data_IF_416987521099
#
_entry.id   IF_416987521099
#
_cell.length_a   1.000
_cell.length_b   1.000
_cell.length_c   1.000
_cell.angle_alpha   90.00
_cell.angle_beta   90.00
_cell.angle_gamma   90.00
#
_symmetry.space_group_name_H-M   'P 1'
#
loop_
_entity.id
_entity.type
_entity.pdbx_description
1 polymer ?
#
# COMPACT_ATOMS: atom_id res chain seq x y z
N UNK A 1 -17.12 27.61 -41.12
CA UNK A 1 -16.87 26.29 -40.88
C UNK A 1 -15.59 25.94 -41.28
N UNK A 2 -14.47 26.25 -40.37
CA UNK A 2 -13.12 26.35 -40.18
C UNK A 2 -12.61 24.51 -39.22
N UNK A 3 -12.13 23.54 -39.78
CA UNK A 3 -11.56 22.65 -39.02
C UNK A 3 -10.41 23.47 -38.31
N UNK A 4 -9.95 23.35 -37.13
CA UNK A 4 -8.47 23.51 -36.56
C UNK A 4 -7.86 22.50 -36.02
N UNK A 5 -7.47 21.49 -36.11
CA UNK A 5 -6.78 20.68 -35.13
C UNK A 5 -5.57 21.46 -34.39
N UNK A 6 -5.59 21.09 -33.17
CA UNK A 6 -4.54 21.91 -32.25
C UNK A 6 -4.86 21.00 -30.75
N UNK A 7 -4.40 20.08 -29.89
CA UNK A 7 -2.56 19.53 -30.27
C UNK A 7 -2.27 18.50 -29.27
N UNK A 8 -1.45 18.07 -29.33
CA UNK A 8 -0.74 16.97 -28.29
C UNK A 8 -0.76 17.81 -27.13
N UNK A 9 -1.25 17.12 -25.96
CA UNK A 9 -0.90 18.04 -24.65
C UNK A 9 -0.17 16.58 -24.05
N UNK A 10 1.04 16.75 -23.44
CA UNK A 10 2.24 15.31 -23.47
C UNK A 10 2.48 16.06 -21.97
N UNK A 11 1.66 15.44 -20.93
CA UNK A 11 1.63 15.18 -19.54
C UNK A 11 1.62 14.20 -18.74
N UNK A 12 2.39 13.54 -18.40
CA UNK A 12 2.30 12.04 -17.79
C UNK A 12 2.49 12.82 -16.24
N UNK A 13 1.21 13.58 -15.85
CA UNK A 13 1.13 13.65 -14.31
C UNK A 13 0.47 12.39 -13.89
N UNK A 14 1.29 11.43 -13.13
CA UNK A 14 0.61 10.13 -12.25
C UNK A 14 -0.30 10.58 -11.32
N UNK A 15 -1.30 11.29 -11.68
CA UNK A 15 -2.44 11.18 -10.69
C UNK A 15 -2.36 9.26 -10.43
N UNK A 16 -1.70 8.77 -9.32
CA UNK A 16 -2.49 7.94 -8.51
C UNK A 16 -3.21 8.20 -8.05
N UNK A 17 -4.54 7.87 -8.79
CA UNK A 17 -5.89 7.94 -8.69
C UNK A 17 -6.35 6.90 -7.93
N UNK A 18 -5.77 6.89 -5.79
CA UNK A 18 -6.62 5.67 -5.45
C UNK A 18 -7.83 5.99 -5.88
N UNK A 19 -8.58 4.54 -6.53
CA UNK A 19 -9.95 4.44 -7.12
C UNK A 19 -10.73 4.72 -5.61
N UNK A 20 -11.14 5.72 -5.56
CA UNK A 20 -12.35 5.90 -4.47
C UNK A 20 -13.55 5.12 -4.89
N UNK A 21 -13.61 3.26 -5.20
CA UNK A 21 -14.67 2.85 -5.17
C UNK A 21 -14.76 1.50 -4.52
N UNK A 22 -14.54 1.24 -3.46
CA UNK A 22 -14.74 -0.14 -3.03
C UNK A 22 -15.74 0.18 -1.45
N UNK A 23 -16.75 0.01 -1.87
CA UNK A 23 -17.80 0.11 -0.41
C UNK A 23 -17.96 -1.68 0.36
N UNK A 24 -16.55 -1.65 0.63
CA UNK A 24 -16.72 -3.31 1.31
C UNK A 24 -15.46 -2.79 2.06
N UNK A 25 -15.06 -2.15 2.97
CA UNK A 25 -14.81 -2.36 4.38
C UNK A 25 -13.11 -2.74 4.40
N UNK A 26 -12.07 -2.44 3.54
CA UNK A 26 -10.77 -2.83 4.17
C UNK A 26 -9.56 -1.80 2.95
N UNK A 27 -8.70 -1.53 3.83
CA UNK A 27 -7.92 -0.57 2.90
C UNK A 27 -6.79 -1.59 2.18
N UNK A 28 -6.27 -0.89 1.14
CA UNK A 28 -6.09 -1.63 -0.24
C UNK A 28 -4.85 -2.04 0.53
N UNK A 29 -3.84 -2.55 -0.27
CA UNK A 29 -2.58 -3.43 -0.57
C UNK A 29 -1.44 -2.34 -0.27
N UNK A 30 -1.65 -1.62 -1.44
CA UNK A 30 -1.29 -0.31 -1.06
C UNK A 30 -0.52 0.52 -0.45
N UNK A 31 -1.92 0.65 0.30
CA UNK A 31 -2.04 1.61 1.71
C UNK A 31 -1.22 0.70 2.38
N UNK A 32 -1.46 -0.42 2.91
CA UNK A 32 -0.57 -1.15 4.15
C UNK A 32 0.75 -1.62 3.63
N UNK A 33 0.86 -1.21 2.69
CA UNK A 33 2.60 -1.38 2.37
C UNK A 33 3.22 0.13 2.15
N UNK A 34 2.32 1.34 1.99
CA UNK A 34 3.00 2.90 2.38
C UNK A 34 3.06 2.36 3.81
N UNK A 35 1.78 2.50 4.89
CA UNK A 35 1.75 2.55 6.17
C UNK A 35 2.93 1.75 6.91
N UNK A 36 3.16 0.26 6.51
CA UNK A 36 4.47 -0.43 6.71
C UNK A 36 5.96 0.67 6.23
N UNK A 37 5.96 0.91 5.47
CA UNK A 37 6.86 1.43 5.08
C UNK A 37 7.54 3.10 5.57
N UNK A 38 6.44 3.95 6.01
CA UNK A 38 6.29 5.09 7.07
C UNK A 38 6.93 4.84 8.34
N UNK A 39 6.99 3.74 8.85
CA UNK A 39 7.58 2.80 10.06
C UNK A 39 9.09 2.54 9.84
N UNK A 40 9.09 1.50 8.53
CA UNK A 40 10.19 0.85 8.43
C UNK A 40 10.69 1.08 7.16
N UNK A 41 11.97 1.99 6.63
CA UNK A 41 12.09 2.33 5.60
C UNK A 41 12.98 1.10 5.19
N UNK A 42 12.65 0.69 3.73
CA UNK A 42 13.34 -0.74 3.02
C UNK A 42 12.61 -0.81 1.78
N UNK A 43 12.70 -2.39 1.84
CA UNK A 43 12.03 -2.97 0.78
C UNK A 43 11.41 -4.18 1.05
N UNK A 44 10.01 -3.83 0.74
CA UNK A 44 8.57 -4.70 0.40
C UNK A 44 9.31 -6.03 0.10
N UNK A 45 9.40 -7.32 0.68
CA UNK A 45 9.42 -8.54 0.12
C UNK A 45 8.61 -9.29 0.09
N UNK A 46 7.44 -9.21 0.47
CA UNK A 46 5.92 -10.00 1.02
C UNK A 46 5.61 -8.84 1.23
N UNK A 47 3.82 -9.50 1.10
CA UNK A 47 2.78 -9.04 1.42
C UNK A 47 1.68 -9.96 0.83
N UNK A 48 0.69 -9.79 2.45
CA UNK A 48 -0.27 -11.03 2.14
C UNK A 48 -1.48 -10.54 3.23
N UNK A 49 -2.43 -10.96 2.46
CA UNK A 49 -3.67 -11.20 3.61
C UNK A 49 -4.15 -11.79 4.32
N UNK A 50 -3.96 -12.28 5.64
CA UNK A 50 -4.25 -13.34 6.60
C UNK A 50 -5.53 -12.94 7.25
N UNK A 51 -6.01 -14.02 8.15
CA UNK A 51 -7.51 -13.56 9.10
C UNK A 51 -6.48 -14.09 10.37
N UNK A 52 -6.82 -13.26 11.46
CA UNK A 52 -6.25 -13.73 12.52
C UNK A 52 -7.15 -14.03 13.94
N UNK A 53 -7.67 -14.45 14.55
CA UNK A 53 -8.82 -14.70 15.32
C UNK A 53 -9.65 -13.85 14.78
N UNK A 54 -10.21 -14.17 13.45
CA UNK A 54 -11.16 -13.18 13.06
C UNK A 54 -10.87 -11.74 12.37
N UNK A 55 -10.26 -11.46 12.87
CA UNK A 55 -10.06 -10.01 12.27
C UNK A 55 -8.74 -10.39 10.47
N UNK A 56 -9.53 -9.44 9.82
CA UNK A 56 -8.67 -9.73 8.60
C UNK A 56 -7.14 -8.57 8.95
N UNK A 57 -6.35 -9.10 8.48
CA UNK A 57 -4.88 -8.49 8.23
C UNK A 57 -4.05 -8.36 7.40
N UNK A 58 -3.00 -7.72 6.71
CA UNK A 58 -2.05 -7.31 5.70
C UNK A 58 -0.97 -7.81 6.87
N UNK A 59 0.47 -8.65 6.49
CA UNK A 59 0.91 -8.66 6.60
C UNK A 59 1.88 -8.43 6.06
N UNK A 60 3.11 -7.81 6.62
CA UNK A 60 4.26 -6.68 5.07
C UNK A 60 5.33 -7.39 5.98
N UNK A 61 6.09 -7.85 5.23
CA UNK A 61 7.47 -8.40 5.05
C UNK A 61 8.51 -7.18 4.49
N UNK A 62 9.38 -6.23 5.36
CA UNK A 62 10.18 -5.56 4.90
C UNK A 62 11.72 -5.81 5.20
N UNK A 63 12.67 -5.78 4.42
CA UNK A 63 13.90 -6.05 4.49
C UNK A 63 14.81 -4.17 4.54
N UNK A 64 15.18 -4.24 5.92
CA UNK A 64 16.01 -2.91 5.73
C UNK A 64 17.00 -2.50 4.94
N UNK A 65 17.80 -1.26 5.00
CA UNK A 65 18.95 -0.90 4.48
C UNK A 65 20.32 -1.82 4.72
N UNK A 66 20.04 -2.26 6.06
CA UNK A 66 20.95 -3.39 6.92
C UNK A 66 20.49 -4.36 6.35
N UNK A 67 19.84 -5.43 5.81
CA UNK A 67 19.63 -6.53 5.57
C UNK A 67 18.80 -6.92 6.70
N UNK A 68 18.26 -6.46 7.59
CA UNK A 68 17.15 -7.37 9.14
C UNK A 68 15.61 -7.06 8.32
N UNK A 69 15.12 -8.07 8.65
CA UNK A 69 13.82 -8.32 7.84
C UNK A 69 12.48 -8.02 9.15
N UNK A 70 11.92 -6.51 8.63
CA UNK A 70 10.84 -6.95 9.62
C UNK A 70 9.64 -7.40 9.59
N UNK A 71 8.55 -7.65 10.36
CA UNK A 71 7.19 -8.03 9.64
C UNK A 71 6.28 -7.10 10.32
N UNK A 72 5.38 -6.51 9.60
CA UNK A 72 4.68 -5.61 10.26
C UNK A 72 2.96 -6.26 9.73
N UNK A 73 2.14 -6.22 10.96
CA UNK A 73 0.94 -6.70 10.98
C UNK A 73 0.25 -5.61 11.00
N UNK A 74 -0.67 -5.53 10.15
CA UNK A 74 -1.70 -4.37 9.99
C UNK A 74 -3.34 -4.82 9.80
N UNK A 75 -3.91 -4.03 10.61
CA UNK A 75 -5.59 -4.09 10.40
C UNK A 75 -6.20 -3.87 9.08
N UNK A 76 -6.48 -4.86 8.23
CA UNK A 76 -7.00 -4.61 6.98
C UNK A 76 -8.47 -3.98 7.00
N UNK A 77 -9.10 -3.31 7.98
CA UNK A 77 -10.09 -2.62 7.95
C UNK A 77 -9.64 -0.98 8.20
N UNK A 78 -8.78 -1.22 9.43
CA UNK A 78 -8.46 0.36 10.11
C UNK A 78 -7.69 0.94 9.46
N UNK A 79 -6.52 0.04 8.67
CA UNK A 79 -5.23 0.23 8.64
C UNK A 79 -4.51 0.68 9.68
N UNK A 80 -4.59 0.47 11.00
CA UNK A 80 -3.90 0.45 12.13
C UNK A 80 -2.96 -0.84 12.64
N UNK A 81 -1.74 -0.16 12.48
CA UNK A 81 -0.74 -1.51 12.93
C UNK A 81 -0.47 -2.16 14.12
N UNK A 82 -1.23 -3.40 14.33
CA UNK A 82 -1.49 -4.11 15.14
C UNK A 82 -0.03 -4.72 15.98
N UNK A 83 0.80 -5.24 14.97
CA UNK A 83 2.37 -5.58 15.50
C UNK A 83 3.05 -5.28 14.52
N UNK A 84 4.34 -5.19 15.26
CA UNK A 84 5.88 -5.11 14.68
C UNK A 84 6.63 -5.70 15.07
N UNK A 85 7.23 -6.78 14.73
CA UNK A 85 8.70 -7.62 14.97
C UNK A 85 9.60 -7.60 14.09
N UNK A 86 10.81 -7.39 14.55
CA UNK A 86 12.41 -7.41 14.14
C UNK A 86 12.28 -9.53 14.46
N UNK A 87 12.99 -10.06 13.36
CA UNK A 87 13.57 -11.21 13.03
C UNK A 87 15.18 -10.82 13.29
#
# INVERSE_FOLDING_TARGET
MTNHWHGYNPHWQAQRQPNEYSRYSRISIEDAMAIALEQIPGEVVKIELDTKNGMLIYEVDIINRQGIKYEVEIDAQTGRIIKMKRD
#
